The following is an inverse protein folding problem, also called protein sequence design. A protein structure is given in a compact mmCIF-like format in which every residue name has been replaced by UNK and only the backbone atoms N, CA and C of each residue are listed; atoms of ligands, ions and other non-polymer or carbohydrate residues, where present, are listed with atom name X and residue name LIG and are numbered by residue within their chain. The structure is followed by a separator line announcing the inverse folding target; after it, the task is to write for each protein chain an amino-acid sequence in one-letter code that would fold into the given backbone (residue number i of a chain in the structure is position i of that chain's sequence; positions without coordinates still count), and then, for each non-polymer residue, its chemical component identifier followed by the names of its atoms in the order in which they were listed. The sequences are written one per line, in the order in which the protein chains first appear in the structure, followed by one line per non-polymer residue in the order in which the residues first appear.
data_IF_593852231938
#
_entry.id   IF_593852231938
#
_cell.length_a   1.000
_cell.length_b   1.000
_cell.length_c   1.000
_cell.angle_alpha   90.00
_cell.angle_beta   90.00
_cell.angle_gamma   90.00
#
_symmetry.space_group_name_H-M   'P 1'
#
loop_
_entity.id
_entity.type
_entity.pdbx_description
1 polymer ?
#
# COMPACT_ATOMS: atom_id res chain seq x y z
N UNK A 1 2.91 2.67 -7.13
CA UNK A 1 2.48 2.76 -5.70
C UNK A 1 2.26 1.22 -5.03
N UNK A 2 2.45 1.19 -4.13
CA UNK A 2 3.34 -0.16 -3.05
C UNK A 2 1.44 0.42 -1.87
N UNK A 3 0.96 -0.22 -1.58
CA UNK A 3 -0.26 0.00 -0.18
C UNK A 3 0.06 -1.59 0.24
N UNK A 4 0.28 -1.32 1.37
CA UNK A 4 0.71 -2.45 2.86
C UNK A 4 -0.46 -2.51 4.05
N UNK A 5 -0.92 -3.03 4.69
CA UNK A 5 -1.71 -3.24 5.79
C UNK A 5 -0.57 -3.20 7.05
N UNK A 6 -1.04 -2.20 7.72
CA UNK A 6 -0.15 -1.50 9.12
C UNK A 6 -0.30 -3.35 9.78
N UNK A 7 -1.01 -3.64 9.62
CA UNK A 7 -1.62 -5.13 11.02
C UNK A 7 -1.32 -6.65 10.02
N UNK A 8 -0.39 -6.30 9.11
CA UNK A 8 -0.53 -7.48 8.05
C UNK A 8 1.05 -8.18 8.68
N UNK A 9 0.49 -9.76 8.96
CA UNK A 9 1.79 -10.35 9.46
C UNK A 9 2.24 -11.70 8.90
N UNK A 10 1.90 -11.75 6.89
CA UNK A 10 2.08 -12.20 5.88
C UNK A 10 3.48 -11.33 5.75
N UNK A 11 2.65 -10.31 4.96
CA UNK A 11 3.48 -9.19 4.53
C UNK A 11 4.15 -8.12 5.07
N UNK A 12 4.68 -7.75 6.70
CA UNK A 12 4.64 -6.31 6.87
C UNK A 12 4.93 -4.93 6.46
N UNK A 13 4.79 -4.06 6.10
CA UNK A 13 5.40 -2.86 5.94
C UNK A 13 6.61 -2.68 5.45
N UNK A 14 7.55 -3.05 6.59
CA UNK A 14 8.80 -3.11 6.23
C UNK A 14 9.46 -3.88 5.20
N UNK A 15 8.98 -5.10 4.69
CA UNK A 15 9.43 -5.64 3.18
C UNK A 15 9.22 -4.70 2.16
N UNK A 16 8.24 -4.11 2.15
CA UNK A 16 7.79 -3.48 0.73
C UNK A 16 8.34 -1.84 0.55
N UNK A 17 9.32 -1.41 2.02
CA UNK A 17 10.05 -0.87 2.05
C UNK A 17 11.42 -0.65 1.01
N UNK A 18 12.54 -1.92 1.06
CA UNK A 18 12.79 -2.32 -0.42
C UNK A 18 12.68 -1.85 -1.76
N UNK A 19 11.42 -2.89 -2.05
CA UNK A 19 10.94 -2.69 -2.66
C UNK A 19 10.69 -0.88 -3.19
N UNK A 20 10.13 -0.16 -2.38
CA UNK A 20 10.18 1.04 -2.74
C UNK A 20 10.88 1.93 -2.74
N UNK A 21 11.96 1.50 -2.31
CA UNK A 21 13.70 2.08 -2.49
C UNK A 21 14.22 1.95 -3.47
N UNK A 22 13.71 0.45 -4.17
CA UNK A 22 14.81 0.03 -5.05
C UNK A 22 13.97 0.80 -6.86
N UNK A 23 12.77 1.21 -6.45
CA UNK A 23 11.85 1.57 -7.41
C UNK A 23 11.87 3.33 -7.94
N UNK A 24 12.61 4.16 -8.66
CA UNK A 24 12.43 5.39 -8.80
C UNK A 24 11.01 5.44 -9.14
N UNK A 25 11.15 6.95 -8.46
CA UNK A 25 9.41 7.15 -8.26
C UNK A 25 8.25 6.40 -7.84
N UNK A 26 8.60 5.28 -6.72
CA UNK A 26 7.83 5.00 -6.37
C UNK A 26 7.06 5.67 -4.67
N UNK A 27 5.84 4.91 -4.78
CA UNK A 27 5.10 5.84 -3.27
C UNK A 27 4.32 4.81 -2.57
N UNK A 28 4.74 4.80 -1.52
CA UNK A 28 4.56 3.99 -0.45
C UNK A 28 3.46 4.35 0.52
N UNK A 29 2.17 3.66 0.42
CA UNK A 29 0.96 4.00 1.32
C UNK A 29 1.14 2.66 2.28
N UNK A 30 0.47 2.92 3.55
CA UNK A 30 0.46 2.08 5.08
C UNK A 30 -1.14 1.86 4.95
N UNK A 31 -1.55 1.40 5.37
CA UNK A 31 -3.39 1.35 6.51
C UNK A 31 -3.32 0.68 7.80
N UNK A 32 -2.57 1.86 8.90
CA UNK A 32 -2.15 1.25 10.15
C UNK A 32 -3.18 0.33 10.78
N UNK A 33 -4.44 0.14 10.56
CA UNK A 33 -5.57 -1.05 11.51
C UNK A 33 -6.10 -1.96 10.19
N UNK A 34 -4.69 -2.32 8.87
CA UNK A 34 -5.23 -3.04 7.78
C UNK A 34 -4.60 -4.35 7.87
N UNK A 35 -4.82 -5.36 8.03
CA UNK A 35 -4.05 -6.61 7.39
C UNK A 35 -3.55 -6.95 6.40
N UNK A 36 -3.44 -8.31 5.81
CA UNK A 36 -3.03 -8.94 4.09
C UNK A 36 -4.01 -8.61 3.48
N UNK A 37 -5.48 -8.95 3.61
CA UNK A 37 -6.57 -8.37 2.19
C UNK A 37 -6.90 -7.55 2.44
N UNK A 38 -5.84 -6.21 2.31
CA UNK A 38 -6.38 -4.62 2.19
C UNK A 38 -7.64 -4.40 1.30
N UNK A 39 -7.58 -4.75 0.28
CA UNK A 39 -8.69 -4.65 -1.42
C UNK A 39 -10.07 -5.21 -0.14
N UNK A 40 -10.00 -6.35 0.46
CA UNK A 40 -11.58 -6.42 0.76
C UNK A 40 -11.97 -5.55 2.57
N UNK A 41 -11.14 -5.66 3.08
CA UNK A 41 -10.72 -5.01 4.44
C UNK A 41 -10.43 -3.22 4.19
N UNK A 42 -10.36 -2.83 3.46
CA UNK A 42 -10.23 -1.45 2.93
C UNK A 42 -10.26 -1.03 1.34
N UNK A 43 -11.57 -1.84 1.03
CA UNK A 43 -12.37 -1.31 -0.74
C UNK A 43 -11.87 -0.06 -1.12
N UNK A 44 -12.65 0.99 -0.48
CA UNK A 44 -12.87 2.07 -0.81
C UNK A 44 -11.39 2.92 -0.71
N UNK A 45 -10.51 2.78 0.25
CA UNK A 45 -9.58 3.46 0.84
C UNK A 45 -8.24 3.13 -0.24
N UNK A 46 -8.61 1.51 -0.63
CA UNK A 46 -7.57 0.87 -1.92
C UNK A 46 -7.79 1.88 -3.13
N UNK A 47 -9.20 1.53 -3.68
CA UNK A 47 -9.45 2.07 -4.83
C UNK A 47 -9.18 3.95 -4.72
N UNK A 48 -9.17 4.29 -4.02
CA UNK A 48 -9.02 6.15 -3.58
C UNK A 48 -7.51 6.64 -3.92
N UNK A 49 -7.09 5.23 -3.07
CA UNK A 49 -5.04 5.31 -3.11
C UNK A 49 -4.54 4.76 -5.02
N UNK A 50 -5.27 4.44 -5.54
CA UNK A 50 -5.32 4.14 -7.04
C UNK A 50 -5.94 5.50 -7.91
N UNK A 51 -7.17 5.86 -7.28
CA UNK A 51 -7.13 6.75 -8.10
C UNK A 51 -6.61 7.86 -7.96
N UNK A 52 -5.82 8.37 -6.87
CA UNK A 52 -4.79 9.77 -6.88
C UNK A 52 -3.55 9.10 -7.46
N UNK A 53 -3.14 7.96 -7.23
CA UNK A 53 -2.02 7.50 -7.89
C UNK A 53 -1.88 7.80 -9.51
N UNK A 54 -3.35 7.60 -10.11
CA UNK A 54 -3.22 7.63 -12.00
C UNK A 54 -3.56 8.88 -12.00
N UNK A 55 -4.12 9.73 -11.34
CA UNK A 55 -4.21 11.31 -11.07
C UNK A 55 -3.18 12.07 -11.25
N UNK A 56 -1.99 11.55 -10.88
CA UNK A 56 -1.00 12.41 -10.76
C UNK A 56 0.77 11.76 -11.30
N UNK A 57 0.27 10.66 -12.47
CA UNK A 57 0.83 10.62 -13.58
C UNK A 57 0.56 11.25 -14.56
#
# INVERSE_FOLDING_TARGET
LLIAGGADRMTPPRIGEALAKAITGARMEVFPDTGHMIMVERPNATTDSIHRFLASV
#
